data_IF_262063507665
#
_entry.id   IF_262063507665
#
_cell.length_a   1.000
_cell.length_b   1.000
_cell.length_c   1.000
_cell.angle_alpha   90.00
_cell.angle_beta   90.00
_cell.angle_gamma   90.00
#
_symmetry.space_group_name_H-M   'P 1'
#
loop_
_entity.id
_entity.type
_entity.pdbx_description
1 polymer ?
#
# COMPACT_ATOMS: atom_id res chain seq x y z
N UNK A 1 -12.72 17.66 -10.42
CA UNK A 1 -10.72 17.84 -10.47
C UNK A 1 -10.60 17.70 -11.80
N UNK A 2 -9.56 18.48 -13.00
CA UNK A 2 -9.41 18.44 -13.97
C UNK A 2 -8.57 16.93 -14.22
N UNK A 3 -9.01 15.81 -14.77
CA UNK A 3 -8.74 14.67 -15.35
C UNK A 3 -7.08 14.81 -15.36
N UNK A 4 -6.00 13.87 -15.12
CA UNK A 4 -4.41 13.96 -15.40
C UNK A 4 -4.19 13.10 -15.99
N UNK A 5 -4.49 11.81 -16.16
CA UNK A 5 -4.95 10.82 -17.13
C UNK A 5 -5.23 11.39 -18.48
N UNK A 6 -3.99 11.42 -19.52
CA UNK A 6 -4.38 12.20 -20.77
C UNK A 6 -5.09 10.95 -21.73
N UNK A 7 -5.89 11.14 -22.62
CA UNK A 7 -6.64 10.60 -23.86
C UNK A 7 -5.69 9.87 -23.94
N UNK A 8 -4.44 9.90 -24.50
CA UNK A 8 -3.67 9.42 -25.21
C UNK A 8 -2.89 8.15 -24.26
N UNK A 9 -3.15 8.20 -23.01
CA UNK A 9 -2.95 7.12 -22.11
C UNK A 9 -3.84 6.30 -22.00
N UNK A 10 -5.09 7.16 -21.71
CA UNK A 10 -6.44 6.48 -21.45
C UNK A 10 -6.89 5.69 -23.12
N UNK A 11 -6.26 5.82 -24.38
CA UNK A 11 -6.96 4.93 -24.90
C UNK A 11 -5.93 3.82 -25.73
N UNK A 12 -4.69 4.10 -24.93
CA UNK A 12 -3.07 2.89 -24.98
C UNK A 12 -4.34 1.89 -23.81
N UNK A 13 -4.51 1.97 -22.94
CA UNK A 13 -4.85 1.30 -22.16
C UNK A 13 -6.42 0.52 -21.91
N UNK A 14 -7.20 0.90 -22.87
CA UNK A 14 -8.11 0.67 -23.21
C UNK A 14 -8.17 -0.23 -24.68
N UNK A 15 -7.15 0.28 -25.29
CA UNK A 15 -7.02 -1.09 -26.46
C UNK A 15 -6.62 -2.29 -25.93
N UNK A 16 -5.53 -1.95 -25.07
CA UNK A 16 -5.45 -3.02 -24.31
C UNK A 16 -6.32 -3.97 -23.57
N UNK A 17 -7.38 -3.28 -23.06
CA UNK A 17 -8.66 -4.09 -22.34
C UNK A 17 -9.58 -4.88 -23.13
N UNK A 18 -9.58 -4.37 -24.48
CA UNK A 18 -10.48 -5.33 -25.09
C UNK A 18 -9.54 -6.42 -26.15
N UNK A 19 -8.23 -6.25 -25.81
CA UNK A 19 -7.21 -8.01 -26.04
C UNK A 19 -7.43 -8.71 -24.74
N UNK A 20 -7.29 -8.17 -23.78
CA UNK A 20 -7.07 -8.77 -22.50
C UNK A 20 -8.51 -9.47 -21.48
N UNK A 21 -9.74 -9.22 -22.34
CA UNK A 21 -10.94 -9.77 -21.36
C UNK A 21 -11.21 -9.30 -19.99
N UNK A 22 -11.59 -8.06 -19.85
CA UNK A 22 -11.18 -7.40 -18.82
C UNK A 22 -11.95 -8.20 -17.35
N UNK A 23 -13.30 -8.54 -17.82
CA UNK A 23 -13.84 -9.95 -16.90
C UNK A 23 -13.15 -10.85 -16.26
N UNK A 24 -12.01 -11.06 -16.85
CA UNK A 24 -11.26 -12.58 -16.64
C UNK A 24 -11.79 -14.15 -16.57
N UNK A 25 -12.43 -14.58 -15.59
CA UNK A 25 -13.10 -15.53 -15.05
C UNK A 25 -14.26 -15.29 -14.43
N UNK A 26 -14.82 -14.01 -14.38
CA UNK A 26 -15.89 -13.51 -13.87
C UNK A 26 -16.83 -13.27 -15.88
N UNK A 27 -18.08 -12.95 -15.06
CA UNK A 27 -19.21 -12.19 -16.19
C UNK A 27 -18.80 -10.93 -16.53
N UNK A 28 -19.25 -9.89 -17.23
CA UNK A 28 -19.67 -8.57 -17.22
C UNK A 28 -20.06 -8.10 -16.07
N UNK A 29 -21.54 -8.69 -15.73
CA UNK A 29 -21.93 -8.71 -14.87
C UNK A 29 -21.52 -8.24 -13.60
N UNK A 30 -20.89 -10.04 -12.70
CA UNK A 30 -20.09 -10.26 -11.71
C UNK A 30 -19.09 -9.24 -11.53
N UNK A 31 -17.96 -8.95 -12.34
CA UNK A 31 -16.80 -7.85 -12.75
C UNK A 31 -17.83 -6.67 -11.91
N UNK A 32 -18.65 -6.09 -13.48
CA UNK A 32 -18.84 -4.96 -12.76
C UNK A 32 -19.63 -4.47 -11.41
N UNK A 33 -20.26 -5.34 -10.62
CA UNK A 33 -21.17 -5.25 -9.55
C UNK A 33 -20.23 -5.30 -8.47
N UNK A 34 -18.85 -5.38 -8.53
CA UNK A 34 -17.74 -4.99 -7.75
C UNK A 34 -17.34 -3.66 -7.79
N UNK A 35 -17.59 -3.15 -9.01
CA UNK A 35 -17.16 -1.64 -9.13
C UNK A 35 -18.21 -0.59 -8.85
N UNK A 36 -19.50 -1.12 -9.20
CA UNK A 36 -20.39 0.10 -9.74
C UNK A 36 -21.82 -1.34 -8.84
N UNK A 37 -22.76 -0.35 -8.59
CA UNK A 37 -24.19 -0.77 -8.34
C UNK A 37 -24.91 -0.34 -9.04
N UNK A 38 -25.34 -1.61 -10.43
CA UNK A 38 -25.77 -2.01 -11.75
C UNK A 38 -27.19 -1.24 -11.47
N UNK A 39 -27.93 -2.19 -10.35
CA UNK A 39 -29.18 -1.87 -10.26
C UNK A 39 -29.93 -0.22 -9.48
N UNK A 40 -28.73 0.52 -9.25
CA UNK A 40 -29.09 1.76 -9.39
C UNK A 40 -28.34 3.11 -10.49
N UNK A 41 -27.61 2.45 -11.25
CA UNK A 41 -27.35 3.08 -12.55
C UNK A 41 -28.19 2.72 -13.92
N UNK A 42 -29.25 4.13 -14.11
CA UNK A 42 -29.84 4.75 -15.12
C UNK A 42 -29.51 3.47 -16.40
N UNK A 43 -30.70 3.07 -17.01
CA UNK A 43 -30.68 2.61 -18.52
C UNK A 43 -29.99 3.48 -19.45
N UNK A 44 -29.63 3.50 -20.43
CA UNK A 44 -29.62 3.83 -21.70
C UNK A 44 -31.19 3.57 -23.04
N UNK A 45 -31.16 2.38 -22.80
CA UNK A 45 -32.18 2.14 -23.11
C UNK A 45 -34.04 2.20 -22.34
N UNK A 46 -34.56 3.13 -23.59
CA UNK A 46 -35.87 3.72 -22.43
C UNK A 46 -36.97 2.31 -22.22
N UNK A 47 -36.71 1.07 -22.37
CA UNK A 47 -37.83 -0.41 -22.57
C UNK A 47 -37.17 -0.82 -20.83
N UNK A 48 -35.98 -0.47 -20.09
CA UNK A 48 -35.36 -0.73 -19.47
C UNK A 48 -35.21 0.54 -18.23
N UNK A 49 -34.68 -0.36 -16.88
CA UNK A 49 -34.88 0.97 -15.68
C UNK A 49 -33.31 0.73 -15.46
N UNK A 50 -32.55 0.03 -15.68
CA UNK A 50 -31.40 -0.45 -15.00
C UNK A 50 -29.99 -0.82 -15.88
N UNK A 51 -29.56 -0.60 -15.65
CA UNK A 51 -27.96 -0.69 -16.14
C UNK A 51 -27.68 -2.24 -16.33
N UNK A 52 -27.79 -2.84 -14.93
CA UNK A 52 -28.51 -4.21 -15.13
C UNK A 52 -29.06 -4.44 -16.09
N UNK A 53 -30.03 -4.19 -16.72
CA UNK A 53 -30.93 -4.98 -17.13
C UNK A 53 -30.29 -4.40 -18.82
N UNK A 54 -30.16 -3.46 -19.37
CA UNK A 54 -29.25 -3.35 -20.32
C UNK A 54 -28.24 -4.08 -21.15
N UNK A 55 -27.10 -4.89 -20.42
CA UNK A 55 -25.91 -5.45 -19.88
C UNK A 55 -26.32 -7.18 -20.06
N UNK A 56 -27.46 -7.36 -19.44
CA UNK A 56 -28.24 -8.71 -19.74
C UNK A 56 -28.91 -8.44 -21.22
N UNK A 57 -29.54 -7.52 -21.83
CA UNK A 57 -30.33 -7.64 -22.83
C UNK A 57 -28.97 -7.84 -23.90
N UNK A 58 -28.18 -6.73 -23.77
CA UNK A 58 -27.58 -6.31 -24.80
C UNK A 58 -25.97 -7.40 -25.47
N UNK A 59 -25.46 -7.30 -24.00
CA UNK A 59 -24.29 -8.29 -23.76
C UNK A 59 -24.58 -9.61 -24.14
N UNK A 60 -25.58 -10.22 -23.09
CA UNK A 60 -25.61 -11.59 -22.66
C UNK A 60 -26.97 -12.19 -23.68
N UNK A 61 -27.84 -11.77 -23.82
CA UNK A 61 -28.89 -12.28 -24.61
C UNK A 61 -29.03 -12.15 -26.09
N UNK A 62 -28.61 -10.79 -26.29
CA UNK A 62 -28.21 -10.52 -27.89
C UNK A 62 -27.41 -10.20 -28.68
N UNK A 63 -26.19 -10.41 -27.86
CA UNK A 63 -24.94 -9.89 -28.32
C UNK A 63 -24.77 -9.07 -29.22
N UNK A 64 -25.28 -8.06 -29.05
CA UNK A 64 -25.24 -6.97 -29.55
C UNK A 64 -24.57 -5.29 -29.87
N UNK A 65 -23.72 -5.75 -28.74
CA UNK A 65 -23.08 -4.73 -28.11
C UNK A 65 -21.51 -4.95 -28.29
N UNK A 66 -20.83 -3.70 -28.91
CA UNK A 66 -18.93 -3.98 -28.94
C UNK A 66 -18.64 -4.85 -27.46
N UNK A 67 -17.26 -5.09 -28.18
CA UNK A 67 -16.25 -6.13 -27.06
C UNK A 67 -15.76 -5.07 -26.20
N UNK A 68 -15.84 -3.58 -26.37
CA UNK A 68 -15.55 -2.39 -25.99
C UNK A 68 -16.59 -1.48 -25.36
N UNK A 69 -18.12 -1.82 -25.18
CA UNK A 69 -18.23 -1.03 -24.99
C UNK A 69 -18.66 0.02 -23.77
N UNK A 70 -17.80 -0.72 -23.08
CA UNK A 70 -17.80 -0.38 -21.42
C UNK A 70 -17.14 1.15 -21.35
N UNK A 71 -16.30 0.81 -22.13
CA UNK A 71 -15.30 2.30 -22.51
C UNK A 71 -16.23 3.63 -22.99
N UNK A 72 -17.01 3.54 -23.65
CA UNK A 72 -17.65 4.55 -24.25
C UNK A 72 -18.90 5.38 -23.25
N UNK A 73 -19.32 4.06 -22.35
CA UNK A 73 -20.32 4.05 -21.53
C UNK A 73 -19.97 5.35 -20.82
N UNK A 74 -20.81 6.11 -20.33
CA UNK A 74 -20.45 7.44 -19.52
C UNK A 74 -20.88 7.22 -17.95
N UNK A 75 -21.71 6.11 -18.04
CA UNK A 75 -22.42 5.70 -16.68
C UNK A 75 -21.28 4.81 -15.78
N UNK A 76 -20.13 4.40 -16.58
CA UNK A 76 -18.75 4.18 -15.45
C UNK A 76 -17.81 5.19 -15.32
N UNK A 77 -17.76 6.14 -16.44
CA UNK A 77 -16.82 7.22 -15.81
C UNK A 77 -15.14 6.54 -16.21
N UNK A 78 -15.42 5.55 -17.31
CA UNK A 78 -13.62 5.29 -17.65
C UNK A 78 -12.97 6.30 -18.70
N UNK A 79 -13.62 6.68 -19.55
CA UNK A 79 -13.13 8.06 -20.26
C UNK A 79 -13.16 9.93 -19.19
N UNK A 80 -13.85 9.54 -18.19
CA UNK A 80 -14.00 10.78 -17.53
C UNK A 80 -13.51 11.51 -16.70
N UNK A 81 -13.50 9.79 -15.44
CA UNK A 81 -12.29 9.58 -14.20
C UNK A 81 -11.47 9.10 -13.97
N UNK A 82 -10.21 10.12 -13.64
CA UNK A 82 -9.21 8.94 -13.25
C UNK A 82 -9.03 8.09 -12.47
N UNK A 83 -9.98 8.10 -11.39
CA UNK A 83 -10.23 7.57 -10.18
C UNK A 83 -10.84 6.11 -10.62
N UNK A 84 -11.97 6.34 -11.37
CA UNK A 84 -13.42 5.28 -11.95
C UNK A 84 -11.88 4.12 -12.95
N UNK A 85 -11.11 4.59 -13.82
CA UNK A 85 -10.42 4.31 -14.39
C UNK A 85 -9.48 3.27 -13.99
N UNK A 86 -8.59 3.84 -12.39
CA UNK A 86 -7.69 3.46 -12.19
C UNK A 86 -8.07 2.09 -11.03
N UNK A 87 -9.42 2.54 -10.67
CA UNK A 87 -10.39 1.64 -10.07
C UNK A 87 -10.80 0.01 -10.69
N UNK A 88 -10.81 0.80 -11.94
CA UNK A 88 -11.39 -0.38 -13.26
C UNK A 88 -10.24 -1.41 -13.08
N UNK A 89 -9.01 -0.50 -13.26
CA UNK A 89 -7.83 -1.49 -13.66
C UNK A 89 -6.95 -2.21 -12.49
N UNK A 90 -7.29 -1.87 -11.38
CA UNK A 90 -6.64 -2.61 -10.11
C UNK A 90 -7.79 -3.57 -10.27
N UNK A 91 -8.88 -3.64 -10.32
CA UNK A 91 -10.17 -4.87 -9.96
C UNK A 91 -9.59 -5.92 -11.07
N UNK A 92 -9.33 -5.46 -12.51
CA UNK A 92 -9.09 -6.20 -13.11
C UNK A 92 -7.80 -7.67 -12.89
N UNK A 93 -7.08 -6.98 -11.95
CA UNK A 93 -5.79 -7.77 -11.27
C UNK A 93 -6.48 -8.30 -9.81
N UNK A 94 -7.37 -8.14 -9.65
CA UNK A 94 -8.22 -8.92 -8.47
C UNK A 94 -8.18 -10.48 -8.45
N UNK A 95 -7.89 -10.92 -7.78
CA UNK A 95 -7.46 -12.66 -7.73
C UNK A 95 -8.87 -13.32 -8.10
N UNK A 96 -10.15 -12.61 -7.42
CA UNK A 96 -11.39 -13.37 -7.87
C UNK A 96 -11.62 -13.09 -9.53
N UNK A 97 -10.90 -12.07 -10.09
CA UNK A 97 -11.39 -12.22 -11.62
C UNK A 97 -10.14 -12.40 -12.30
N UNK A 98 -8.54 -12.59 -12.00
CA UNK A 98 -7.95 -13.54 -12.32
C UNK A 98 -6.72 -14.52 -11.57
N UNK A 99 -6.86 -15.80 -11.96
CA UNK A 99 -6.34 -16.59 -10.73
C UNK A 99 -4.64 -16.87 -11.26
N UNK A 100 -4.39 -16.51 -12.42
CA UNK A 100 -3.02 -16.91 -13.03
C UNK A 100 -2.11 -15.90 -12.55
N UNK A 101 -1.26 -16.31 -11.85
CA UNK A 101 -0.11 -15.00 -11.24
C UNK A 101 0.60 -14.64 -12.66
N UNK A 102 0.99 -15.42 -13.33
CA UNK A 102 1.45 -15.25 -14.67
C UNK A 102 1.42 -14.02 -15.34
N UNK A 103 -0.56 -14.31 -15.62
CA UNK A 103 -1.17 -13.32 -16.39
C UNK A 103 -1.26 -11.83 -15.72
N UNK A 104 -1.33 -11.86 -14.37
CA UNK A 104 -1.53 -10.77 -13.75
C UNK A 104 -0.39 -9.87 -13.31
N UNK A 105 0.79 -10.59 -13.54
CA UNK A 105 2.39 -10.04 -13.80
C UNK A 105 2.48 -9.23 -15.23
N UNK A 106 1.96 -9.97 -16.16
CA UNK A 106 1.69 -9.74 -17.70
C UNK A 106 0.91 -8.36 -17.56
N UNK A 107 -0.08 -8.26 -17.22
CA UNK A 107 -1.27 -7.38 -17.13
C UNK A 107 -0.81 -5.94 -16.19
N UNK A 108 0.00 -6.11 -15.19
CA UNK A 108 0.18 -5.13 -14.20
C UNK A 108 1.67 -4.56 -14.65
N UNK A 109 2.76 -5.22 -15.19
CA UNK A 109 3.81 -4.33 -16.05
C UNK A 109 3.23 -3.77 -17.35
N UNK A 110 2.29 -4.00 -18.53
CA UNK A 110 1.64 -3.10 -19.33
C UNK A 110 1.44 -1.74 -18.66
N UNK A 111 0.44 -2.31 -17.42
CA UNK A 111 -0.60 -1.24 -17.19
C UNK A 111 0.51 0.06 -16.47
N UNK A 112 1.38 -0.79 -15.78
CA UNK A 112 2.43 0.36 -14.96
C UNK A 112 3.42 1.12 -16.17
N UNK A 113 3.62 0.47 -17.21
CA UNK A 113 4.43 1.16 -18.30
C UNK A 113 3.96 2.12 -19.29
N UNK A 114 2.27 2.33 -18.89
CA UNK A 114 1.66 3.18 -19.66
C UNK A 114 1.30 3.98 -18.73
N UNK A 115 0.78 3.88 -17.74
CA UNK A 115 0.28 4.74 -16.74
C UNK A 115 1.43 5.80 -16.03
N UNK A 116 2.76 5.36 -15.94
CA UNK A 116 4.13 6.05 -15.90
C UNK A 116 4.40 7.01 -16.16
N UNK A 117 3.81 7.63 -17.71
CA UNK A 117 4.18 8.29 -18.35
C UNK A 117 2.72 9.80 -18.16
N UNK A 118 1.90 9.38 -16.89
CA UNK A 118 1.12 10.35 -16.75
C UNK A 118 1.21 10.49 -15.22
N UNK A 119 2.15 10.05 -14.51
CA UNK A 119 2.77 10.25 -12.96
C UNK A 119 1.28 9.32 -12.41
N UNK A 120 1.11 8.02 -12.58
CA UNK A 120 0.70 7.50 -11.88
C UNK A 120 0.58 5.83 -11.77
N UNK A 121 0.81 5.13 -11.16
CA UNK A 121 1.18 3.90 -10.46
C UNK A 121 -0.23 2.49 -10.32
N UNK A 122 -0.11 1.44 -10.59
CA UNK A 122 -0.74 0.59 -9.69
C UNK A 122 0.29 -0.28 -9.09
N UNK A 123 0.16 -0.20 -7.80
CA UNK A 123 0.98 -0.81 -6.82
C UNK A 123 0.02 -1.71 -5.97
N UNK A 124 0.70 -3.47 -5.49
CA UNK A 124 0.38 -4.02 -4.16
C UNK A 124 -0.21 -3.47 -3.19
N UNK A 125 -1.19 -3.41 -2.75
CA UNK A 125 -1.89 -2.72 -1.60
C UNK A 125 -2.04 -3.92 -0.61
N UNK A 126 -2.03 -5.41 -0.25
CA UNK A 126 -2.49 -6.26 -0.04
C UNK A 126 -2.67 -8.17 -0.55
N UNK A 127 -2.51 -8.09 -0.08
CA UNK A 127 -3.07 -9.89 -0.20
C UNK A 127 -3.78 -10.67 -0.02
N UNK A 128 -4.50 -11.62 -0.58
CA UNK A 128 -6.19 -12.57 -0.27
C UNK A 128 -5.00 -13.87 -0.60
N UNK A 129 -4.83 -15.02 0.35
CA UNK A 129 -5.26 -16.49 0.09
C UNK A 129 -3.53 -16.28 -0.37
N UNK A 130 -2.64 -15.36 -0.47
CA UNK A 130 -1.07 -15.33 -0.80
C UNK A 130 -1.31 -14.92 -2.66
N UNK A 131 -2.39 -14.41 -3.00
CA UNK A 131 -2.76 -13.47 -4.22
C UNK A 131 -2.69 -11.90 -3.92
N UNK A 132 -1.56 -11.25 -4.80
CA UNK A 132 -1.89 -10.25 -4.22
C UNK A 132 -2.99 -9.48 -4.92
N UNK A 133 -3.10 -8.25 -4.03
CA UNK A 133 -4.90 -7.46 -4.50
C UNK A 133 -3.87 -5.68 -4.63
N UNK A 134 -4.31 -4.90 -5.49
CA UNK A 134 -3.90 -3.58 -6.06
C UNK A 134 -4.31 -2.90 -5.85
N UNK A 135 -4.06 -1.93 -5.93
CA UNK A 135 -4.99 -0.19 -6.34
C UNK A 135 -3.72 0.63 -7.11
N UNK A 136 -4.68 1.94 -7.32
CA UNK A 136 -4.03 2.83 -8.30
C UNK A 136 -3.83 4.17 -7.18
N UNK A 137 -2.58 4.71 -7.98
CA UNK A 137 -2.32 5.39 -7.09
C UNK A 137 -1.24 6.70 -7.97
N UNK A 138 -1.05 8.30 -7.03
CA UNK A 138 -0.46 9.09 -7.95
C UNK A 138 0.93 8.52 -7.44
N UNK A 139 2.24 8.49 -8.31
CA UNK A 139 3.60 8.58 -8.36
C UNK A 139 4.27 9.94 -7.65
N UNK A 140 4.39 9.40 -6.82
CA UNK A 140 5.25 10.77 -5.49
C UNK A 140 4.28 11.21 -4.57
N UNK A 141 2.48 10.87 -4.93
CA UNK A 141 1.97 10.71 -3.78
C UNK A 141 2.24 9.63 -2.62
N UNK A 142 2.61 9.74 -1.03
CA UNK A 142 2.83 9.18 0.02
C UNK A 142 2.17 7.63 -0.15
N UNK A 143 3.00 6.42 0.39
CA UNK A 143 2.13 5.46 0.23
C UNK A 143 0.67 5.21 0.64
N UNK A 144 0.08 4.85 -0.60
CA UNK A 144 -1.74 4.77 0.69
C UNK A 144 -1.39 3.38 1.23
N UNK A 145 -2.20 4.07 2.42
CA UNK A 145 -2.50 3.19 3.98
C UNK A 145 -2.35 4.46 4.77
N UNK A 146 -3.23 4.29 5.93
CA UNK A 146 -2.96 5.06 7.21
C UNK A 146 -1.65 4.34 7.49
N UNK A 147 -0.53 5.46 7.56
CA UNK A 147 0.86 4.90 8.27
C UNK A 147 0.15 4.85 9.92
N UNK A 148 0.07 3.61 10.34
CA UNK A 148 -0.50 3.32 11.71
C UNK A 148 0.32 4.28 12.58
N UNK A 149 1.75 3.98 12.81
CA UNK A 149 2.60 4.97 13.17
C UNK A 149 4.17 5.00 13.00
N UNK A 150 4.75 5.91 12.96
CA UNK A 150 6.00 6.45 12.79
C UNK A 150 6.98 6.00 13.77
N UNK A 151 7.82 5.51 14.25
CA UNK A 151 8.71 5.29 15.27
C UNK A 151 10.16 5.86 15.02
N UNK A 152 10.45 6.63 15.78
CA UNK A 152 11.81 7.43 15.40
C UNK A 152 12.29 8.08 17.00
N UNK A 153 13.56 8.33 16.58
CA UNK A 153 14.50 8.96 17.77
C UNK A 153 14.68 8.13 18.82
N UNK A 154 15.03 6.65 19.33
CA UNK A 154 15.09 5.97 20.37
C UNK A 154 16.81 6.75 20.84
N UNK A 155 16.34 7.24 22.21
CA UNK A 155 17.07 7.60 23.46
C UNK A 155 17.61 6.79 23.76
N UNK A 156 17.92 5.15 23.81
CA UNK A 156 18.01 4.12 24.63
C UNK A 156 18.06 2.50 23.71
N UNK A 157 17.99 1.70 23.86
CA UNK A 157 18.28 0.34 23.62
C UNK A 157 16.59 0.90 22.27
N UNK A 158 17.75 -0.20 21.24
CA UNK A 158 16.51 -0.52 20.79
C UNK A 158 15.77 -0.90 20.75
N UNK A 159 14.40 -0.64 20.06
CA UNK A 159 13.16 -0.74 20.47
C UNK A 159 12.39 -2.28 19.88
N UNK A 160 11.89 -3.26 20.77
CA UNK A 160 11.75 -4.33 20.23
C UNK A 160 10.29 -4.42 19.81
N UNK A 161 9.61 -4.73 19.09
CA UNK A 161 8.36 -4.50 18.08
C UNK A 161 8.03 -5.87 18.16
N UNK A 162 6.93 -5.90 18.68
CA UNK A 162 6.07 -7.55 18.69
C UNK A 162 4.62 -6.85 18.23
N UNK A 163 4.33 -7.68 16.82
CA UNK A 163 2.68 -8.11 16.40
C UNK A 163 1.93 -8.91 17.64
N UNK A 164 1.06 -7.60 17.72
CA UNK A 164 -0.05 -8.03 18.12
C UNK A 164 -0.74 -9.43 17.16
N UNK A 165 -1.06 -8.74 16.57
CA UNK A 165 -2.00 -9.03 15.38
C UNK A 165 -1.51 -8.81 13.73
N UNK A 166 -1.11 -9.82 12.75
CA UNK A 166 -0.18 -9.68 11.39
C UNK A 166 -1.41 -9.16 10.42
N UNK A 167 -2.51 -9.58 10.86
CA UNK A 167 -3.33 -9.33 9.28
C UNK A 167 -3.77 -7.77 9.81
N UNK A 168 -4.01 -6.84 10.53
CA UNK A 168 -4.48 -5.98 11.30
C UNK A 168 -3.11 -4.53 10.75
N UNK A 169 -2.01 -5.11 11.24
CA UNK A 169 -0.98 -3.88 11.09
C UNK A 169 -0.93 -3.52 12.23
N UNK A 170 -1.64 -3.48 13.55
CA UNK A 170 -1.73 -2.99 14.77
C UNK A 170 -0.53 -3.42 15.65
N UNK A 171 0.38 -2.57 15.50
CA UNK A 171 1.81 -2.68 15.95
C UNK A 171 1.63 -1.91 17.49
N UNK A 172 1.51 -2.67 18.69
CA UNK A 172 1.84 -2.78 19.53
C UNK A 172 3.45 -2.45 20.42
N UNK A 173 3.57 -1.63 20.67
CA UNK A 173 5.43 -1.46 20.98
C UNK A 173 4.95 -2.03 22.26
N UNK A 174 5.98 -3.24 22.33
CA UNK A 174 5.70 -4.14 23.79
C UNK A 174 7.28 -4.06 24.75
N UNK A 175 8.53 -3.12 24.56
CA UNK A 175 9.34 -3.38 25.11
C UNK A 175 10.37 -1.72 25.06
N UNK A 176 10.63 -0.59 25.90
CA UNK A 176 11.73 0.01 25.11
C UNK A 176 10.55 1.24 24.79
N UNK A 177 9.11 1.65 24.80
CA UNK A 177 8.48 2.76 23.90
C UNK A 177 8.72 3.77 24.92
N UNK A 178 9.36 3.73 25.97
CA UNK A 178 9.64 5.26 26.85
C UNK A 178 10.82 5.50 26.05
N UNK A 179 11.58 4.91 25.22
CA UNK A 179 12.87 5.67 24.91
C UNK A 179 12.54 5.83 22.78
N UNK A 180 11.15 5.94 22.61
CA UNK A 180 11.11 5.83 21.23
C UNK A 180 10.24 7.25 20.93
N UNK A 181 10.17 7.56 19.90
CA UNK A 181 8.79 8.84 19.96
C UNK A 181 8.17 8.15 18.94
N UNK A 182 6.51 8.07 18.67
CA UNK A 182 5.69 7.19 18.24
C UNK A 182 5.04 8.51 17.58
N UNK A 183 4.98 8.74 15.99
CA UNK A 183 4.14 9.51 15.29
C UNK A 183 2.74 8.91 15.11
N UNK A 184 1.36 9.51 15.79
CA UNK A 184 0.06 9.09 15.37
C UNK A 184 -0.81 9.52 14.69
N UNK A 185 -0.43 10.66 14.00
CA UNK A 185 -1.07 11.53 13.20
C UNK A 185 -1.52 11.35 11.55
N UNK A 186 -2.29 11.14 10.73
CA UNK A 186 -2.31 10.87 9.49
C UNK A 186 -1.32 12.16 8.46
N UNK A 187 -0.99 11.39 8.02
CA UNK A 187 0.29 12.30 7.14
C UNK A 187 -0.87 13.10 6.20
N UNK A 188 -0.11 14.32 5.89
CA UNK A 188 -1.13 15.71 4.74
C UNK A 188 -0.40 14.87 3.57
N UNK A 189 -1.25 15.09 1.98
CA UNK A 189 -0.80 14.65 0.89
C UNK A 189 0.66 15.44 0.60
N UNK A 190 1.23 16.65 1.56
CA UNK A 190 2.31 17.21 1.49
C UNK A 190 3.46 16.86 1.57
N UNK A 191 2.93 15.73 2.57
CA UNK A 191 3.83 14.77 3.09
C UNK A 191 3.98 15.19 4.94
N UNK A 192 4.88 15.10 5.37
CA UNK A 192 5.54 15.36 7.15
C UNK A 192 6.15 16.53 7.41
N UNK A 193 5.66 17.67 7.45
CA UNK A 193 6.30 18.89 7.54
C UNK A 193 7.29 18.98 9.04
N UNK A 194 8.30 20.20 9.18
CA UNK A 194 8.54 20.37 10.35
C UNK A 194 7.71 21.16 10.58
N UNK A 195 6.74 21.93 10.50
CA UNK A 195 5.92 22.66 11.52
C UNK A 195 4.78 21.56 12.18
N UNK A 196 4.14 20.44 11.11
CA UNK A 196 3.27 19.44 11.99
C UNK A 196 4.15 18.35 13.08
N UNK A 197 5.65 18.41 12.84
CA UNK A 197 5.96 17.76 13.78
C UNK A 197 6.45 18.45 14.70
N UNK A 198 6.52 19.82 14.80
CA UNK A 198 6.40 21.01 16.14
C UNK A 198 5.00 20.56 16.65
N UNK A 199 3.91 20.57 15.97
CA UNK A 199 2.46 21.11 16.11
C UNK A 199 2.32 19.77 17.26
N UNK A 200 2.61 18.41 16.68
CA UNK A 200 2.47 17.36 17.45
C UNK A 200 3.22 17.00 18.37
N UNK A 201 4.42 17.71 18.66
CA UNK A 201 5.41 17.48 19.96
C UNK A 201 4.74 18.15 20.71
N UNK A 202 4.14 19.54 20.46
CA UNK A 202 3.34 20.49 21.05
C UNK A 202 2.59 20.25 22.13
N UNK A 203 1.67 19.31 21.01
CA UNK A 203 0.37 18.78 21.69
C UNK A 203 0.76 17.51 22.61
N UNK A 204 2.04 16.86 22.13
CA UNK A 204 2.41 15.56 23.37
C UNK A 204 3.10 15.81 24.19
N UNK A 205 3.81 17.20 24.58
CA UNK A 205 3.83 17.64 25.74
C UNK A 205 3.66 18.49 26.23
N UNK A 206 2.25 19.10 25.78
CA UNK A 206 1.17 19.84 26.50
C UNK A 206 2.21 21.26 26.44
N UNK A 207 2.91 21.92 25.97
CA UNK A 207 3.50 22.90 25.26
C UNK A 207 2.39 23.57 24.11
N UNK A 208 1.81 23.73 24.22
CA UNK A 208 0.71 23.90 22.99
C UNK A 208 0.25 26.07 23.77
N UNK A 209 0.40 26.49 24.50
CA UNK A 209 0.75 27.85 24.62
C UNK A 209 2.30 28.44 24.45
N UNK A 210 3.31 27.69 24.47
CA UNK A 210 4.43 27.96 24.34
C UNK A 210 5.14 28.75 22.68
N UNK A 211 5.58 29.26 22.53
CA UNK A 211 6.09 29.94 21.18
C UNK A 211 6.68 28.97 20.60
N UNK A 212 6.43 29.25 19.05
CA UNK A 212 6.56 27.96 18.35
C UNK A 212 8.46 27.67 18.38
N UNK A 213 9.05 28.46 18.33
CA UNK A 213 10.65 28.62 18.33
C UNK A 213 10.97 27.55 19.83
N UNK A 214 10.08 27.81 20.63
CA UNK A 214 10.71 26.97 21.74
C UNK A 214 10.37 25.36 22.03
N UNK A 215 9.22 25.06 21.50
CA UNK A 215 8.70 24.05 20.79
C UNK A 215 9.77 23.21 20.01
N UNK A 216 9.77 23.79 18.37
CA UNK A 216 11.21 23.17 17.93
C UNK A 216 12.27 23.06 18.16
N UNK A 217 12.69 24.11 19.30
CA UNK A 217 14.09 23.93 19.98
C UNK A 217 13.98 23.03 21.08
N UNK A 218 12.61 22.39 21.60
CA UNK A 218 12.65 21.35 22.86
C UNK A 218 12.58 19.79 21.82
N UNK A 219 11.72 19.57 20.55
CA UNK A 219 11.87 18.74 19.79
C UNK A 219 13.38 18.43 18.95
N UNK A 220 14.25 19.63 18.60
CA UNK A 220 15.34 19.17 18.54
C UNK A 220 16.34 18.43 19.18
N UNK A 221 16.35 19.27 20.85
CA UNK A 221 17.46 18.59 21.70
C UNK A 221 17.10 17.20 21.36
N UNK A 222 15.66 16.83 21.30
CA UNK A 222 15.17 15.77 21.81
C UNK A 222 15.50 14.67 20.92
N UNK A 223 15.71 14.94 19.54
CA UNK A 223 16.47 14.30 18.31
C UNK A 223 17.69 14.26 18.30
N UNK A 224 18.37 15.25 18.89
CA UNK A 224 19.94 15.83 19.32
C UNK A 224 20.36 14.71 20.08
N UNK A 225 19.40 14.18 21.20
CA UNK A 225 19.85 13.04 21.98
C UNK A 225 19.29 11.87 21.38
N UNK A 226 19.06 10.93 20.44
CA UNK A 226 18.78 9.97 20.18
C UNK A 226 19.89 9.52 19.26
N UNK A 227 20.97 10.65 18.43
CA UNK A 227 21.54 10.13 17.71
C UNK A 227 23.08 10.32 18.62
N UNK A 228 22.95 10.40 19.79
CA UNK A 228 24.08 9.15 20.71
C UNK A 228 25.58 9.72 19.96
N UNK A 229 27.00 9.11 20.06
CA UNK A 229 27.48 9.36 19.43
C UNK A 229 27.96 9.23 17.91
N UNK A 230 27.22 9.22 17.28
CA UNK A 230 26.80 9.65 16.00
C UNK A 230 27.17 10.90 15.27
N UNK A 231 28.77 11.43 15.15
CA UNK A 231 29.00 12.69 14.50
C UNK A 231 28.16 13.06 13.25
N UNK A 232 28.51 11.67 12.10
CA UNK A 232 27.71 11.55 11.14
C UNK A 232 26.23 12.42 10.77
N UNK A 233 25.20 11.63 11.90
CA UNK A 233 24.02 12.38 11.75
C UNK A 233 23.86 12.87 12.15
N UNK A 234 24.41 13.66 13.55
CA UNK A 234 24.39 15.24 14.23
C UNK A 234 24.92 16.34 13.27
N UNK A 235 26.08 16.02 12.26
CA UNK A 235 26.18 17.12 11.14
C UNK A 235 24.95 17.56 10.38
N UNK A 236 24.23 16.12 9.63
CA UNK A 236 23.23 16.31 8.89
C UNK A 236 22.03 16.84 9.58
N UNK A 237 21.42 16.63 10.85
CA UNK A 237 20.89 17.27 11.46
C UNK A 237 20.94 18.99 11.76
N UNK A 238 22.26 18.85 12.12
CA UNK A 238 22.79 20.33 12.48
C UNK A 238 22.38 21.11 10.79
N UNK A 239 22.97 20.75 10.10
CA UNK A 239 22.93 21.47 8.19
C UNK A 239 21.52 21.59 8.29
N UNK A 240 20.44 20.83 8.48
CA UNK A 240 19.75 20.76 8.30
C UNK A 240 18.63 21.94 9.20
N UNK A 241 19.00 22.24 10.82
CA UNK A 241 18.49 23.00 11.20
C UNK A 241 18.80 24.92 11.17
N UNK A 242 20.22 24.53 10.18
CA UNK A 242 20.53 25.68 10.11
C UNK A 242 19.56 26.23 8.74
N UNK A 243 18.68 25.10 7.98
CA UNK A 243 18.77 25.36 6.94
C UNK A 243 17.07 25.82 7.28
N UNK A 244 16.34 25.34 8.06
CA UNK A 244 14.98 25.38 8.52
C UNK A 244 14.90 26.69 8.78
N UNK A 245 16.28 27.37 9.69
CA UNK A 245 16.09 28.99 10.15
C UNK A 245 16.37 30.00 9.25
N UNK A 246 16.47 29.50 7.96
CA UNK A 246 16.36 30.28 6.45
C UNK A 246 15.33 30.25 5.65
N UNK A 247 15.00 29.28 5.93
CA UNK A 247 14.16 28.95 4.45
C UNK A 247 12.19 28.41 5.06
N UNK A 248 12.53 28.98 6.25
CA UNK A 248 11.13 28.69 7.04
C UNK A 248 10.20 27.44 7.28
N UNK A 249 9.28 27.18 7.63
CA UNK A 249 8.54 25.99 8.30
C UNK A 249 7.93 25.31 7.52
N UNK A 250 7.90 25.57 6.25
CA UNK A 250 6.83 24.54 5.26
C UNK A 250 7.87 23.63 4.64
N UNK A 251 9.19 23.51 5.39
CA UNK A 251 10.41 22.34 4.22
C UNK A 251 9.89 20.60 4.94
N UNK A 252 9.91 20.09 4.03
CA UNK A 252 10.00 18.59 4.88
C UNK A 252 10.99 18.11 6.25
N UNK A 253 10.33 17.49 7.01
CA UNK A 253 10.49 16.96 8.21
C UNK A 253 11.76 15.97 8.02
N UNK A 254 13.14 16.60 8.52
CA UNK A 254 14.02 15.10 8.58
C UNK A 254 13.74 14.66 9.85
N UNK A 255 13.87 13.29 9.84
CA UNK A 255 13.58 12.52 11.23
C UNK A 255 14.66 11.40 11.20
N UNK A 256 15.95 12.10 11.78
CA UNK A 256 17.00 10.74 12.27
C UNK A 256 16.57 9.15 12.49
N UNK A 257 16.92 8.31 12.52
CA UNK A 257 16.88 6.79 13.35
C UNK A 257 15.24 6.48 12.97
N UNK A 258 14.87 6.61 12.10
CA UNK A 258 13.63 6.12 11.53
C UNK A 258 13.67 4.32 11.88
N UNK A 259 12.97 3.63 12.68
CA UNK A 259 12.05 2.40 12.73
C UNK A 259 11.03 1.98 11.74
N UNK A 260 11.04 1.36 11.12
CA UNK A 260 10.26 1.08 9.74
C UNK A 260 10.28 -0.63 10.47
N UNK A 261 8.89 -0.90 10.55
CA UNK A 261 8.32 -2.46 10.28
C UNK A 261 8.10 -2.69 9.15
N UNK A 262 9.37 -3.11 8.45
CA UNK A 262 9.39 -4.17 7.33
C UNK A 262 8.84 -5.28 7.40
N UNK A 263 7.99 -5.88 7.29
CA UNK A 263 7.37 -7.28 7.30
C UNK A 263 7.84 -7.80 6.19
N UNK A 264 9.30 -8.62 6.06
CA UNK A 264 9.54 -9.64 5.10
C UNK A 264 10.12 -10.63 5.68
N UNK A 265 9.15 -11.67 6.05
CA UNK A 265 9.76 -13.46 6.41
C UNK A 265 8.42 -13.71 5.49
N UNK A 266 8.47 -14.61 3.88
CA UNK A 266 9.83 -15.45 4.74
C UNK A 266 10.72 -15.82 5.27
N UNK A 267 9.74 -16.65 5.93
CA UNK A 267 10.37 -18.03 7.02
C UNK A 267 11.50 -18.09 6.17
N UNK A 268 12.66 -18.04 7.15
CA UNK A 268 14.37 -18.17 6.76
C UNK A 268 15.23 -18.40 7.93
N UNK A 269 14.93 -17.29 9.26
CA UNK A 269 15.74 -17.52 10.11
C UNK A 269 15.35 -18.04 11.53
N UNK A 270 14.81 -19.04 12.14
CA UNK A 270 14.91 -19.94 13.34
C UNK A 270 15.50 -20.88 13.03
N UNK A 271 16.59 -20.92 13.50
CA UNK A 271 17.59 -22.27 14.36
C UNK A 271 16.26 -22.66 15.55
N UNK A 272 15.73 -23.71 15.45
CA UNK A 272 15.31 -24.28 16.56
C UNK A 272 16.53 -25.54 17.20
N UNK A 273 16.70 -24.62 18.73
CA UNK A 273 17.71 -25.43 18.70
C UNK A 273 16.69 -26.04 20.32
N UNK A 274 15.86 -27.33 20.21
CA UNK A 274 16.33 -27.88 21.53
C UNK A 274 14.99 -27.09 22.22
N UNK A 275 13.62 -28.37 23.13
CA UNK A 275 13.26 -29.44 22.59
C UNK A 275 11.69 -29.68 23.55
N UNK A 276 11.68 -30.58 23.57
CA UNK A 276 11.66 -32.01 23.36
C UNK A 276 10.15 -32.55 22.81
N UNK A 277 9.73 -33.16 21.76
CA UNK A 277 8.36 -33.97 21.99
C UNK A 277 8.46 -35.40 21.23
N UNK A 278 8.41 -36.20 22.32
CA UNK A 278 8.72 -37.75 22.35
C UNK A 278 7.96 -38.00 20.57
N UNK A 279 8.14 -38.70 19.43
CA UNK A 279 7.70 -39.36 18.67
C UNK A 279 7.56 -41.22 19.28
N UNK A 280 6.24 -40.86 19.00
CA UNK A 280 6.17 -42.53 19.40
C UNK A 280 5.64 -43.04 17.92
N UNK A 281 6.53 -44.26 17.48
CA UNK A 281 6.66 -45.37 16.86
C UNK A 281 5.61 -45.41 15.49
N UNK A 282 6.56 -45.04 13.91
CA UNK A 282 5.95 -46.21 13.31
C UNK A 282 7.66 -46.81 13.05
N UNK A 283 7.65 -48.33 13.29
CA UNK A 283 8.58 -49.38 12.70
C UNK A 283 8.14 -49.43 11.48
N UNK A 284 9.38 -49.90 10.54
CA UNK A 284 10.85 -49.98 10.51
C UNK A 284 11.12 -50.30 9.02
N UNK A 285 12.36 -50.58 9.20
CA UNK A 285 13.29 -51.12 8.48
C UNK A 285 15.00 -51.14 8.42
N UNK A 286 15.76 -51.70 9.14
CA UNK A 286 17.43 -51.43 8.77
C UNK A 286 17.47 -52.89 9.60
N UNK A 287 17.95 -53.62 8.32
CA UNK A 287 18.62 -55.02 8.13
C UNK A 287 20.11 -54.99 7.71
N UNK A 288 21.22 -54.64 8.19
CA UNK A 288 22.63 -54.70 7.69
C UNK A 288 23.14 -55.47 8.98
N UNK A 289 23.05 -57.06 8.87
CA UNK A 289 23.88 -58.48 9.71
C UNK A 289 25.37 -57.73 9.61
N UNK A 290 26.21 -57.98 10.39
CA UNK A 290 27.44 -58.21 10.60
C UNK A 290 27.81 -59.15 10.17
N UNK A 291 29.07 -59.22 9.40
CA UNK A 291 30.01 -60.38 9.61
C UNK A 291 31.63 -60.07 8.97
N UNK A 292 32.57 -60.26 10.56
CA UNK A 292 33.81 -59.95 10.11
C UNK A 292 34.45 -61.14 9.50
N UNK A 293 35.36 -61.41 8.39
CA UNK A 293 36.96 -61.74 8.77
C UNK A 293 37.35 -61.73 7.35
N UNK A 294 38.71 -61.31 7.43
CA UNK A 294 40.18 -61.70 6.81
C UNK A 294 40.23 -60.87 5.46
#
# INVERSE_FOLDING_TARGET
MASRITDVTRRRLIEGLAAAAWYGALNEIEFLDRLYNLDTLPSTDSRYTTARQDIIQHCIANYDWPDDWIVDDERFGLASSDNALLQFLAEMLHPAVRTSLAEVEQLHTFLNQTLIHDGYEIVQVDAISGAPVFAGRRIGAGVPGSMKNLIFAADGPKPEIVFSDALNNDVRVVKNEEFCLVYDRPLAAHGLTWADLTSWWADREGLTGAPAREVSRSLYRRLDRSLGDNDAERRILRAYADRYVRLGDGIPALIPQVYLHYDPYTRAHHVPGAAPCRASAWTSCCSCRSESAS
#
